data_IF_478543066684
#
_entry.id   IF_478543066684
#
_cell.length_a   1.000
_cell.length_b   1.000
_cell.length_c   1.000
_cell.angle_alpha   90.00
_cell.angle_beta   90.00
_cell.angle_gamma   90.00
#
_symmetry.space_group_name_H-M   'P 1'
#
loop_
_entity.id
_entity.type
_entity.pdbx_description
1 polymer ?
#
# COMPACT_ATOMS: atom_id res chain seq x y z
N UNK A 1 -3.42 -21.58 -0.05
CA UNK A 1 -2.91 -20.53 -0.77
C UNK A 1 -1.48 -20.43 -0.13
N UNK A 2 -0.63 -20.02 -0.71
CA UNK A 2 1.12 -20.34 -0.52
C UNK A 2 1.57 -18.48 -0.81
N UNK A 3 2.61 -18.45 0.62
CA UNK A 3 2.75 -17.28 0.79
C UNK A 3 4.40 -17.16 0.86
N UNK A 4 5.05 -16.44 0.62
CA UNK A 4 6.90 -16.61 0.70
C UNK A 4 6.84 -15.84 2.31
N UNK A 5 6.91 -16.08 3.33
CA UNK A 5 7.23 -15.53 4.64
C UNK A 5 8.19 -16.44 5.57
N UNK A 6 9.17 -15.10 5.38
CA UNK A 6 10.59 -16.01 6.79
C UNK A 6 9.88 -16.01 8.00
N UNK A 7 9.81 -17.35 7.88
CA UNK A 7 9.31 -18.07 9.36
C UNK A 7 10.42 -17.60 10.81
N UNK A 8 10.00 -16.86 11.28
CA UNK A 8 10.93 -16.36 12.73
C UNK A 8 11.58 -17.46 13.44
N UNK A 9 10.92 -18.54 13.30
CA UNK A 9 11.26 -19.80 14.33
C UNK A 9 12.44 -21.04 13.53
N UNK A 10 12.08 -20.91 12.61
CA UNK A 10 13.09 -22.24 11.62
C UNK A 10 13.72 -21.48 10.47
N UNK A 11 13.18 -20.29 10.31
CA UNK A 11 13.99 -19.59 8.85
C UNK A 11 13.37 -20.17 7.87
N UNK A 12 12.37 -21.20 7.56
CA UNK A 12 11.83 -21.27 6.51
C UNK A 12 11.20 -20.27 5.65
N UNK A 13 11.02 -19.95 4.35
CA UNK A 13 10.10 -19.01 3.53
C UNK A 13 9.05 -19.78 3.16
N UNK A 14 8.52 -20.97 3.33
CA UNK A 14 7.49 -21.57 2.95
C UNK A 14 6.22 -21.49 4.14
N UNK A 15 5.18 -20.42 3.83
CA UNK A 15 3.53 -20.49 4.41
C UNK A 15 2.64 -21.23 3.84
N UNK A 16 1.48 -21.45 4.62
CA UNK A 16 0.34 -21.87 3.94
C UNK A 16 -0.81 -20.84 4.63
N UNK A 17 -1.99 -21.00 3.98
CA UNK A 17 -2.95 -20.92 4.36
C UNK A 17 -4.41 -21.59 3.87
N UNK A 18 -5.89 -21.73 4.09
CA UNK A 18 -6.64 -22.47 3.61
C UNK A 18 -6.78 -21.65 1.94
N UNK A 19 -7.11 -22.87 1.15
CA UNK A 19 -7.18 -21.79 -0.37
C UNK A 19 -8.91 -20.94 -0.11
N UNK A 20 -9.70 -21.27 0.46
CA UNK A 20 -11.00 -20.03 0.81
C UNK A 20 -10.41 -19.31 2.10
N UNK A 21 -9.14 -18.50 2.08
CA UNK A 21 -8.82 -18.05 3.77
C UNK A 21 -9.77 -16.98 3.43
N UNK A 22 -10.28 -16.44 4.58
CA UNK A 22 -11.08 -15.16 5.40
C UNK A 22 -9.71 -14.55 6.06
N UNK A 23 -10.10 -12.92 6.10
CA UNK A 23 -8.59 -11.91 6.98
C UNK A 23 -8.33 -12.60 8.13
N UNK A 24 -9.11 -13.28 9.14
CA UNK A 24 -8.44 -13.72 10.43
C UNK A 24 -7.75 -15.36 10.17
N UNK A 25 -7.57 -16.16 9.21
CA UNK A 25 -7.57 -17.25 8.81
C UNK A 25 -5.61 -17.12 9.02
N UNK A 26 -5.45 -17.94 9.80
CA UNK A 26 -3.42 -17.98 9.91
C UNK A 26 -3.31 -18.20 8.98
N UNK A 27 -2.17 -17.75 8.23
CA UNK A 27 -0.47 -18.03 7.42
C UNK A 27 0.35 -18.84 8.74
N UNK A 28 0.44 -20.26 8.66
CA UNK A 28 1.50 -21.13 9.22
C UNK A 28 2.58 -21.20 8.46
N UNK A 29 3.53 -21.50 9.07
CA UNK A 29 4.92 -21.74 8.54
C UNK A 29 4.38 -23.54 8.08
N UNK A 30 4.89 -24.47 7.10
CA UNK A 30 4.88 -25.40 6.15
C UNK A 30 5.66 -26.43 7.27
N UNK A 31 6.93 -25.67 7.59
CA UNK A 31 7.99 -26.85 8.10
C UNK A 31 7.69 -26.80 9.39
N UNK A 32 7.90 -25.83 10.48
CA UNK A 32 7.56 -25.93 11.75
C UNK A 32 5.52 -26.13 12.86
N UNK A 33 5.17 -25.43 11.43
CA UNK A 33 3.48 -25.20 11.93
C UNK A 33 3.58 -24.16 13.02
N UNK A 34 4.42 -22.90 13.11
CA UNK A 34 4.62 -21.51 13.69
C UNK A 34 3.58 -21.03 12.68
N UNK A 35 2.40 -20.00 13.74
CA UNK A 35 1.61 -19.10 13.50
C UNK A 35 2.72 -18.03 13.21
N UNK A 36 2.54 -17.39 11.87
CA UNK A 36 3.13 -16.26 11.45
C UNK A 36 2.86 -15.11 11.17
N UNK A 37 1.31 -15.00 10.79
CA UNK A 37 0.58 -14.12 10.33
C UNK A 37 -0.70 -14.09 10.34
N UNK A 38 -2.27 -13.20 9.86
CA UNK A 38 -3.04 -13.48 9.52
C UNK A 38 -3.45 -12.88 8.04
N UNK A 39 -4.40 -13.69 7.49
CA UNK A 39 -4.15 -13.21 6.22
C UNK A 39 -4.11 -12.14 5.49
N UNK A 40 -5.46 -11.15 6.55
CA UNK A 40 -5.57 -9.94 6.44
C UNK A 40 -4.85 -8.80 6.57
N UNK A 41 -4.16 -9.21 7.92
CA UNK A 41 -3.10 -8.80 7.87
C UNK A 41 -2.05 -8.70 6.94
N UNK A 42 -1.68 -9.53 6.63
CA UNK A 42 -0.99 -9.76 5.46
C UNK A 42 -0.98 -8.92 4.33
N UNK A 43 -2.49 -9.06 3.99
CA UNK A 43 -3.30 -8.53 2.78
C UNK A 43 -2.53 -6.73 2.74
N UNK A 44 -3.22 -6.51 3.91
CA UNK A 44 -2.88 -4.78 4.13
C UNK A 44 -1.47 -4.32 4.04
N UNK A 45 -0.63 -5.23 5.06
CA UNK A 45 0.41 -4.53 4.77
C UNK A 45 1.53 -4.75 3.60
N UNK A 46 1.00 -5.77 2.34
CA UNK A 46 1.73 -5.61 0.87
C UNK A 46 0.47 -5.19 0.09
N UNK A 47 -0.83 -4.58 0.67
CA UNK A 47 -1.59 -3.67 -0.46
C UNK A 47 -1.28 -2.39 -0.58
N UNK A 48 -2.02 -1.93 -1.49
CA UNK A 48 -1.78 -0.31 -1.84
C UNK A 48 -1.85 0.67 -0.48
N UNK A 49 -1.15 1.25 -0.08
CA UNK A 49 -1.00 2.12 1.04
C UNK A 49 -2.02 3.12 0.57
N UNK A 50 -3.10 3.47 1.36
CA UNK A 50 -3.82 4.16 1.49
C UNK A 50 -3.58 5.67 1.34
N UNK A 51 -2.89 5.76 2.91
CA UNK A 51 -2.26 6.93 3.10
C UNK A 51 -1.74 7.85 1.89
N UNK A 52 -0.78 6.70 1.84
CA UNK A 52 0.55 7.32 0.56
C UNK A 52 -0.63 8.24 -0.88
N UNK A 53 -1.61 6.72 -1.31
CA UNK A 53 -2.06 7.58 -2.31
C UNK A 53 -2.84 8.45 -1.85
N UNK A 54 -3.55 8.78 -0.81
CA UNK A 54 -4.10 9.97 -0.64
C UNK A 54 -3.19 11.13 -0.65
N UNK A 55 -1.89 10.86 0.11
CA UNK A 55 -0.80 11.94 -0.52
C UNK A 55 -0.66 12.48 -1.48
N UNK A 56 -0.77 11.06 -2.87
CA UNK A 56 -0.13 11.64 -3.63
C UNK A 56 -1.50 12.39 -4.71
N UNK A 57 -2.59 12.51 -4.23
CA UNK A 57 -3.82 12.75 -5.05
C UNK A 57 -3.76 14.45 -4.68
N UNK A 58 -3.17 14.62 -3.14
CA UNK A 58 -3.35 15.77 -2.65
C UNK A 58 -2.43 16.61 -3.55
N UNK A 59 -1.19 16.07 -3.64
CA UNK A 59 0.01 16.92 -4.17
C UNK A 59 -0.38 17.31 -5.60
N UNK A 60 -0.75 16.29 -6.22
CA UNK A 60 -1.47 16.37 -7.72
C UNK A 60 -2.00 17.40 -7.39
N UNK A 61 -3.39 17.50 -6.72
CA UNK A 61 -4.23 18.76 -6.61
C UNK A 61 -3.33 20.43 -6.50
N UNK A 62 -2.45 19.72 -5.44
CA UNK A 62 -1.70 21.15 -5.14
C UNK A 62 -0.75 21.74 -6.23
N UNK A 63 -0.04 21.16 -6.97
CA UNK A 63 0.24 20.76 -8.67
C UNK A 63 -0.20 21.90 -9.01
N UNK A 64 -1.51 21.61 -9.64
CA UNK A 64 -2.87 22.03 -10.12
C UNK A 64 -3.35 23.33 -10.42
N UNK A 65 -3.22 23.65 -8.59
CA UNK A 65 -3.32 25.02 -8.37
C UNK A 65 -2.72 25.82 -8.48
N UNK A 66 -1.11 25.57 -8.71
CA UNK A 66 0.05 26.32 -8.78
C UNK A 66 0.30 26.85 -9.87
N UNK A 67 -0.34 25.69 -10.65
CA UNK A 67 0.26 25.88 -12.21
C UNK A 67 -0.76 26.91 -12.79
N UNK A 68 -2.34 26.46 -12.32
CA UNK A 68 -3.12 27.59 -12.64
C UNK A 68 -3.22 29.08 -12.07
N UNK A 69 -2.82 29.39 -11.11
CA UNK A 69 -2.66 30.38 -10.25
C UNK A 69 -1.57 31.00 -11.20
N UNK A 70 -0.50 30.51 -11.60
CA UNK A 70 1.09 31.43 -12.35
C UNK A 70 0.13 31.49 -13.52
N UNK A 71 -0.67 30.42 -14.33
CA UNK A 71 -1.36 31.02 -15.41
C UNK A 71 -1.93 32.14 -15.31
N UNK A 72 -2.93 32.51 -14.48
CA UNK A 72 -4.05 33.41 -14.55
C UNK A 72 -3.17 34.59 -14.18
N UNK A 73 -2.15 34.53 -13.39
CA UNK A 73 -1.31 36.01 -12.77
C UNK A 73 -0.70 36.38 -13.70
N UNK A 74 0.34 35.66 -15.16
CA UNK A 74 0.89 35.73 -16.15
C UNK A 74 -0.28 36.45 -17.18
N UNK A 75 -1.72 35.94 -17.29
CA UNK A 75 -2.52 36.70 -18.13
C UNK A 75 -2.99 38.07 -17.76
N UNK A 76 -3.27 38.16 -15.95
CA UNK A 76 -3.44 39.45 -15.93
C UNK A 76 -2.45 40.19 -16.26
N UNK A 77 -1.17 40.48 -15.74
CA UNK A 77 -0.01 40.64 -16.01
C UNK A 77 0.42 41.32 -17.47
N UNK A 78 -0.08 40.61 -18.79
CA UNK A 78 -0.02 41.03 -20.00
C UNK A 78 -1.20 41.87 -20.44
N UNK A 79 -2.61 41.57 -19.86
CA UNK A 79 -3.81 42.67 -19.87
C UNK A 79 -3.31 44.18 -19.02
N UNK A 80 -2.37 44.49 -18.41
CA UNK A 80 -2.09 45.95 -17.60
C UNK A 80 -1.29 46.54 -18.45
N UNK A 81 -0.27 45.68 -19.14
CA UNK A 81 0.61 46.39 -19.91
C UNK A 81 0.21 47.01 -21.83
#
# INVERSE_FOLDING_TARGET
MNYQISCTRCGSQHAIAPDTAHDWDEITCTDCGEFIDTCGHYADTHGVSYPMHALNLSRGLILQMARSSRALNDSTARRSA
#
